data_IF_374100336250
#
_entry.id   IF_374100336250
#
_cell.length_a   1.000
_cell.length_b   1.000
_cell.length_c   1.000
_cell.angle_alpha   90.00
_cell.angle_beta   90.00
_cell.angle_gamma   90.00
#
_symmetry.space_group_name_H-M   'P 1'
#
loop_
_entity.id
_entity.type
_entity.pdbx_description
1 polymer ?
#
# COMPACT_ATOMS: atom_id res chain seq x y z
N UNK A 1 -8.86 14.33 -10.32
CA UNK A 1 -7.80 14.27 -10.97
C UNK A 1 -6.94 13.35 -11.10
N UNK A 2 -6.61 12.24 -11.77
CA UNK A 2 -5.71 11.18 -12.15
C UNK A 2 -4.26 12.06 -12.10
N UNK A 3 -3.48 11.69 -11.16
CA UNK A 3 -2.01 12.41 -11.87
C UNK A 3 -0.91 11.04 -12.21
N UNK A 4 -0.68 10.50 -13.81
CA UNK A 4 0.31 9.62 -14.05
C UNK A 4 1.81 9.89 -13.19
N UNK A 5 2.56 9.48 -12.86
CA UNK A 5 3.53 9.67 -11.93
C UNK A 5 4.73 9.04 -13.04
N UNK A 6 4.27 8.18 -13.93
CA UNK A 6 5.16 7.10 -14.77
C UNK A 6 5.43 6.06 -14.55
N UNK A 7 5.94 4.93 -14.78
CA UNK A 7 6.46 4.10 -14.64
C UNK A 7 7.27 4.20 -13.21
N UNK A 8 7.26 2.97 -12.35
CA UNK A 8 8.15 2.89 -11.13
C UNK A 8 9.63 2.59 -11.28
N UNK A 9 10.68 3.18 -11.72
CA UNK A 9 12.15 2.78 -11.50
C UNK A 9 13.01 1.94 -10.70
N UNK A 10 12.51 2.64 -9.30
CA UNK A 10 13.28 2.32 -7.94
C UNK A 10 12.68 2.39 -6.81
N UNK A 11 12.42 1.11 -5.90
CA UNK A 11 12.20 1.57 -4.78
C UNK A 11 13.20 1.28 -3.68
N UNK A 12 13.54 2.08 -2.81
CA UNK A 12 14.25 2.28 -1.65
C UNK A 12 13.84 2.29 -0.31
N UNK A 13 14.32 0.95 0.62
CA UNK A 13 13.58 0.80 2.00
C UNK A 13 14.81 1.60 2.84
N UNK A 14 14.27 2.79 3.55
CA UNK A 14 15.18 3.34 4.66
C UNK A 14 14.88 2.93 5.99
N UNK A 15 15.17 2.81 7.04
CA UNK A 15 14.83 2.58 8.52
C UNK A 15 13.77 3.13 8.68
N UNK A 16 13.23 4.38 8.48
CA UNK A 16 12.18 5.56 8.76
C UNK A 16 10.86 5.27 7.41
N UNK A 17 11.80 5.57 6.13
CA UNK A 17 10.59 5.94 5.43
C UNK A 17 10.50 4.95 3.94
N UNK A 18 10.04 5.00 2.87
CA UNK A 18 9.89 4.11 1.72
C UNK A 18 10.24 5.05 0.59
N UNK A 19 10.99 5.08 -0.46
CA UNK A 19 11.23 5.92 -1.24
C UNK A 19 11.03 5.02 -2.52
N UNK A 20 9.82 5.80 -3.12
CA UNK A 20 9.80 5.35 -4.53
C UNK A 20 9.98 6.43 -6.27
N UNK A 21 10.81 6.38 -6.77
CA UNK A 21 11.44 6.96 -7.82
C UNK A 21 10.56 6.43 -9.03
N UNK A 22 9.85 7.62 -9.51
CA UNK A 22 9.43 6.99 -11.31
C UNK A 22 10.82 7.41 -11.93
N UNK A 23 10.20 7.06 -13.58
CA UNK A 23 10.62 7.19 -14.68
C UNK A 23 10.81 9.04 -15.26
N UNK A 24 9.35 9.37 -14.50
CA UNK A 24 9.56 11.36 -14.99
C UNK A 24 10.37 12.25 -13.77
N UNK A 25 11.49 11.15 -13.19
CA UNK A 25 12.06 12.22 -12.30
C UNK A 25 11.48 12.57 -11.08
N UNK A 26 10.08 11.58 -10.42
CA UNK A 26 8.95 12.54 -9.47
C UNK A 26 9.47 11.41 -8.21
N UNK A 27 9.66 11.76 -7.23
CA UNK A 27 9.98 10.62 -5.80
C UNK A 27 8.72 11.30 -4.88
N UNK A 28 8.53 9.96 -4.68
CA UNK A 28 7.48 9.75 -3.68
C UNK A 28 8.23 9.04 -2.33
N UNK A 29 7.68 9.71 -1.57
CA UNK A 29 8.25 9.08 0.30
C UNK A 29 7.24 8.96 0.85
N UNK A 30 6.62 7.66 1.15
CA UNK A 30 5.94 7.09 2.18
C UNK A 30 6.50 7.18 3.78
N UNK A 31 5.66 7.94 4.68
CA UNK A 31 6.54 7.93 5.95
C UNK A 31 6.26 6.58 6.49
N UNK A 32 6.32 6.06 7.62
CA UNK A 32 6.52 4.75 8.32
C UNK A 32 4.72 5.18 8.84
N UNK A 33 4.16 5.91 9.69
CA UNK A 33 3.03 6.27 9.79
C UNK A 33 2.10 6.59 8.32
N UNK A 34 2.05 6.61 7.71
CA UNK A 34 1.33 6.38 6.14
C UNK A 34 1.27 5.17 5.78
N UNK A 35 2.86 3.94 5.72
CA UNK A 35 2.64 2.88 5.86
C UNK A 35 1.47 1.95 6.96
N UNK A 36 2.12 2.42 7.93
CA UNK A 36 0.92 1.53 9.03
C UNK A 36 -0.76 1.97 8.57
N UNK A 37 -1.43 3.19 8.10
CA UNK A 37 -2.20 3.37 8.42
C UNK A 37 -2.94 2.57 6.37
N UNK A 38 -2.09 2.17 5.53
CA UNK A 38 -2.56 1.56 4.33
C UNK A 38 -2.29 0.55 5.15
N UNK A 39 -1.23 -0.45 5.70
CA UNK A 39 -1.30 -1.71 6.14
C UNK A 39 -2.87 -2.27 7.07
N UNK A 40 -2.94 -1.17 8.10
CA UNK A 40 -3.97 -0.91 8.72
C UNK A 40 -5.33 -1.09 8.14
N UNK A 41 -5.57 -0.09 6.99
CA UNK A 41 -6.91 -0.57 6.41
C UNK A 41 -6.31 -1.74 5.30
N UNK A 42 -5.60 -2.03 5.10
CA UNK A 42 -5.60 -3.62 4.27
C UNK A 42 -5.57 -5.00 5.05
N UNK A 43 -5.33 -5.48 5.89
CA UNK A 43 -5.74 -5.90 7.02
C UNK A 43 -7.11 -5.90 7.46
N UNK A 44 -7.57 -4.58 7.52
CA UNK A 44 -9.08 -4.56 7.75
C UNK A 44 -9.74 -5.39 6.65
N UNK A 45 -9.35 -4.72 5.56
CA UNK A 45 -10.41 -5.46 4.38
C UNK A 45 -9.86 -6.71 4.15
N UNK A 46 -8.42 -7.64 4.70
CA UNK A 46 -8.41 -8.71 4.19
C UNK A 46 -9.32 -9.62 5.33
N UNK A 47 -9.13 -9.19 6.67
CA UNK A 47 -10.07 -9.94 7.78
C UNK A 47 -11.86 -10.00 7.62
N UNK A 48 -12.13 -8.75 6.99
CA UNK A 48 -13.26 -8.33 6.60
C UNK A 48 -13.49 -9.40 5.32
N UNK A 49 -12.72 -9.70 4.31
CA UNK A 49 -13.17 -10.68 3.62
C UNK A 49 -13.21 -12.25 3.88
N UNK A 50 -12.15 -12.69 5.00
CA UNK A 50 -11.82 -13.55 5.64
C UNK A 50 -13.30 -14.04 6.06
N UNK A 51 -13.82 -13.29 7.01
CA UNK A 51 -15.10 -13.98 7.84
C UNK A 51 -16.00 -13.90 7.13
N UNK A 52 -16.49 -13.02 6.17
CA UNK A 52 -17.37 -13.58 4.82
C UNK A 52 -17.00 -14.87 4.41
N UNK A 53 -16.25 -15.20 4.04
CA UNK A 53 -15.22 -16.89 3.50
C UNK A 53 -15.94 -17.90 4.52
N UNK A 54 -15.41 -17.68 6.20
CA UNK A 54 -16.45 -18.62 6.94
C UNK A 54 -17.42 -18.51 7.20
N UNK A 55 -17.95 -17.37 7.21
CA UNK A 55 -19.61 -17.37 7.25
C UNK A 55 -20.20 -18.16 5.97
N UNK A 56 -19.26 -18.43 4.81
CA UNK A 56 -19.85 -18.90 4.05
C UNK A 56 -19.63 -20.59 3.69
N UNK A 57 -18.94 -21.01 4.39
CA UNK A 57 -18.55 -22.44 4.55
C UNK A 57 -19.36 -23.24 5.73
N UNK A 58 -20.35 -22.61 6.06
CA UNK A 58 -21.20 -23.05 7.32
C UNK A 58 -22.31 -23.24 7.04
N UNK A 59 -22.85 -23.89 5.59
CA UNK A 59 -24.37 -23.81 4.99
C UNK A 59 -24.04 -25.00 3.97
#
# INVERSE_FOLDING_TARGET
MVVSLGAISEVSLTPTDVEVKFGGGTTLTLTRTALDDIMRERVHQAVAEMDREKIGADR
#
